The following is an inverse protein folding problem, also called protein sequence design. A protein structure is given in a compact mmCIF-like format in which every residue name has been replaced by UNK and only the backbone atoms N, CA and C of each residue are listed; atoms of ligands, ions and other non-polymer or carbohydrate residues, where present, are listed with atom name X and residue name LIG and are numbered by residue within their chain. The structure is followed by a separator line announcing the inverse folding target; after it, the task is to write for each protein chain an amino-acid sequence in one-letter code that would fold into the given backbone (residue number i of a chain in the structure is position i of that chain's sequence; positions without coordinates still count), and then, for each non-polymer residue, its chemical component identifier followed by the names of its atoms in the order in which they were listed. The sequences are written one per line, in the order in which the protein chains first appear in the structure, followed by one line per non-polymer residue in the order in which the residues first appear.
data_IF_905462516102
#
_entry.id   IF_905462516102
#
_cell.length_a   1.000
_cell.length_b   1.000
_cell.length_c   1.000
_cell.angle_alpha   90.00
_cell.angle_beta   90.00
_cell.angle_gamma   90.00
#
_symmetry.space_group_name_H-M   'P 1'
#
loop_
_entity.id
_entity.type
_entity.pdbx_description
1 polymer ?
#
# COMPACT_ATOMS: atom_id res chain seq x y z
N UNK A 1 6.75 2.72 -13.38
CA UNK A 1 6.29 3.75 -12.89
C UNK A 1 6.22 4.98 -13.66
N UNK A 2 5.04 5.74 -13.11
CA UNK A 2 4.57 6.50 -14.16
C UNK A 2 2.78 6.62 -14.23
N UNK A 3 2.14 7.65 -14.68
CA UNK A 3 0.76 8.13 -14.78
C UNK A 3 -0.16 6.94 -15.01
N UNK A 4 0.42 5.91 -15.76
CA UNK A 4 -0.59 4.95 -16.27
C UNK A 4 -0.80 3.39 -15.25
N UNK A 5 0.43 3.67 -14.47
CA UNK A 5 0.36 2.76 -13.12
C UNK A 5 0.73 3.33 -11.65
N UNK A 6 0.01 3.89 -11.14
CA UNK A 6 0.43 4.89 -10.07
C UNK A 6 0.26 4.03 -8.97
N UNK A 7 1.00 4.29 -7.87
CA UNK A 7 0.90 3.68 -6.87
C UNK A 7 -0.35 4.12 -6.08
N UNK A 8 -1.66 3.42 -5.58
CA UNK A 8 -2.80 4.20 -5.09
C UNK A 8 -2.55 3.95 -3.86
N UNK A 9 -2.96 4.43 -3.43
CA UNK A 9 -3.36 4.78 -1.83
C UNK A 9 -4.72 4.37 -1.26
N UNK A 10 -5.15 3.93 -0.32
CA UNK A 10 -6.32 3.74 0.13
C UNK A 10 -6.11 3.50 2.01
N UNK A 11 -7.40 4.65 1.88
CA UNK A 11 -7.34 5.27 3.54
C UNK A 11 -8.51 4.31 4.12
N UNK A 12 -8.58 3.32 5.41
CA UNK A 12 -9.85 3.18 6.31
C UNK A 12 -9.70 3.91 7.71
N UNK A 13 -9.47 4.48 8.06
CA UNK A 13 -9.20 5.22 9.49
C UNK A 13 -7.84 5.21 9.93
N UNK A 14 -7.27 4.37 10.28
CA UNK A 14 -5.56 4.84 10.19
C UNK A 14 -4.96 4.17 9.76
N UNK A 15 -5.64 2.67 9.25
CA UNK A 15 -4.70 2.00 7.74
C UNK A 15 -5.09 2.74 6.93
N UNK A 16 -3.67 2.69 5.58
CA UNK A 16 -3.07 2.87 4.39
C UNK A 16 -2.60 1.74 4.13
N UNK A 17 -3.71 1.49 2.87
CA UNK A 17 -3.44 0.08 2.36
C UNK A 17 -3.21 0.87 0.69
N UNK A 18 -1.38 0.38 -0.08
CA UNK A 18 -1.03 0.56 -0.92
C UNK A 18 -1.37 -0.76 -2.06
N UNK A 19 -1.52 -0.47 -3.43
CA UNK A 19 -1.66 -1.27 -4.88
C UNK A 19 -0.95 -0.84 -5.45
N UNK A 20 -0.54 -1.76 -6.48
CA UNK A 20 -0.51 -0.98 -8.19
C UNK A 20 -0.65 -1.78 -9.07
N UNK A 21 -1.80 -1.06 -9.88
CA UNK A 21 -2.08 -1.93 -11.09
C UNK A 21 -1.40 -2.84 -12.04
N UNK A 22 0.15 -2.65 -12.01
CA UNK A 22 0.77 -3.00 -13.02
C UNK A 22 2.43 -2.80 -12.46
N UNK A 23 3.17 -3.71 -12.83
CA UNK A 23 4.34 -4.19 -12.48
C UNK A 23 5.18 -5.25 -11.44
N UNK A 24 6.09 -4.72 -10.91
CA UNK A 24 6.57 -5.76 -9.90
C UNK A 24 5.97 -6.00 -8.50
N UNK A 25 5.10 -5.12 -8.38
CA UNK A 25 4.52 -4.97 -7.02
C UNK A 25 2.72 -5.29 -7.34
N UNK A 26 2.52 -5.39 -8.63
CA UNK A 26 1.32 -5.76 -8.70
C UNK A 26 0.43 -7.12 -7.65
N UNK A 27 1.25 -7.79 -7.46
CA UNK A 27 0.78 -9.04 -6.70
C UNK A 27 0.79 -9.10 -5.48
N UNK A 28 1.01 -7.41 -4.96
CA UNK A 28 1.51 -6.98 -3.26
C UNK A 28 0.74 -6.33 -3.08
N UNK A 29 -0.48 -6.53 -1.87
CA UNK A 29 -1.04 -5.78 -1.09
C UNK A 29 -0.34 -5.28 0.08
N UNK A 30 0.30 -4.00 -0.02
CA UNK A 30 1.26 -3.72 0.87
C UNK A 30 0.28 -2.39 2.14
N UNK A 31 0.78 -2.77 3.45
CA UNK A 31 -0.06 -1.99 4.30
C UNK A 31 0.86 -1.53 4.97
N UNK A 32 -0.20 -0.07 5.64
CA UNK A 32 0.82 0.87 6.73
C UNK A 32 -0.57 1.32 7.49
N UNK A 33 -0.33 0.70 9.01
CA UNK A 33 -1.15 0.96 10.36
C UNK A 33 -0.59 2.45 11.02
N UNK A 34 -0.83 3.65 10.51
CA UNK A 34 -0.67 4.84 11.07
C UNK A 34 -0.92 4.65 12.98
N UNK A 35 0.75 5.12 13.52
CA UNK A 35 0.47 5.50 14.83
C UNK A 35 0.41 6.20 15.39
N UNK A 36 1.02 7.08 14.59
CA UNK A 36 1.71 8.55 14.65
C UNK A 36 1.27 9.27 13.03
N UNK A 37 1.58 10.46 13.04
CA UNK A 37 1.79 11.42 12.03
C UNK A 37 2.90 10.97 11.44
N UNK A 38 3.90 9.98 12.34
CA UNK A 38 5.31 10.00 11.72
C UNK A 38 5.62 8.85 11.64
N UNK A 39 4.80 8.22 11.93
CA UNK A 39 5.01 6.28 12.52
C UNK A 39 3.95 5.62 12.19
N UNK A 40 4.32 4.10 11.64
CA UNK A 40 3.59 3.16 11.02
C UNK A 40 3.87 2.01 11.18
N UNK A 41 2.77 1.19 11.80
CA UNK A 41 3.34 -0.60 11.30
C UNK A 41 2.90 -0.94 10.19
N UNK A 42 3.86 -1.97 9.28
CA UNK A 42 4.00 -2.01 8.26
C UNK A 42 3.38 -3.98 7.92
N UNK A 43 2.58 -4.35 6.59
CA UNK A 43 2.69 -5.53 6.12
C UNK A 43 2.30 -5.53 5.33
N UNK A 44 2.47 -6.84 4.38
CA UNK A 44 2.42 -7.10 2.90
C UNK A 44 1.67 -8.59 3.00
N UNK A 45 0.91 -8.29 2.14
CA UNK A 45 -0.19 -9.91 1.37
C UNK A 45 1.12 -9.78 0.08
N UNK A 46 0.41 -11.05 -0.59
CA UNK A 46 1.15 -11.32 -1.48
C UNK A 46 -0.30 -12.13 -2.32
N UNK A 47 -0.80 -11.74 -3.44
CA UNK A 47 -1.63 -12.53 -4.19
C UNK A 47 -1.16 -13.10 -5.60
N UNK A 48 -1.65 -14.21 -6.16
CA UNK A 48 -3.18 -14.72 -5.42
C UNK A 48 -3.33 -15.46 -4.39
N UNK A 49 -4.16 -15.33 -3.15
CA UNK A 49 -4.68 -15.95 -1.82
C UNK A 49 -5.35 -17.34 -2.38
N UNK A 50 -4.38 -18.56 -2.25
CA UNK A 50 -4.55 -20.00 -3.07
C UNK A 50 -5.30 -21.14 -1.92
N UNK A 51 -5.57 -20.17 -0.40
CA UNK A 51 -5.36 -21.41 0.86
C UNK A 51 -5.58 -19.75 1.85
N UNK A 52 -6.48 -20.53 2.90
CA UNK A 52 -6.36 -19.57 3.99
C UNK A 52 -5.07 -18.88 4.36
N UNK A 53 -4.82 -17.73 4.69
CA UNK A 53 -3.79 -17.10 5.49
C UNK A 53 -3.81 -17.09 7.06
N UNK A 54 -3.01 -17.33 7.68
CA UNK A 54 -2.49 -17.01 9.11
C UNK A 54 -2.79 -15.57 9.22
N UNK A 55 -3.47 -15.11 9.99
CA UNK A 55 -3.42 -13.56 10.81
C UNK A 55 -1.76 -12.73 11.07
N UNK A 56 -1.05 -13.70 11.19
CA UNK A 56 0.81 -13.45 11.33
C UNK A 56 1.01 -13.13 9.64
N UNK A 57 0.50 -13.43 8.43
CA UNK A 57 0.78 -13.36 7.49
C UNK A 57 1.66 -12.09 7.01
N UNK A 58 0.65 -11.59 6.92
CA UNK A 58 1.31 -9.34 6.39
C UNK A 58 2.23 -9.27 7.25
N UNK A 59 2.52 -9.77 8.51
CA UNK A 59 4.06 -9.69 9.45
C UNK A 59 5.24 -10.58 9.04
N UNK A 60 4.62 -11.40 8.78
CA UNK A 60 5.61 -13.12 8.34
C UNK A 60 6.77 -12.30 7.37
N UNK A 61 6.02 -12.17 6.47
CA UNK A 61 5.92 -11.73 4.55
C UNK A 61 7.16 -11.01 4.80
N UNK A 62 7.25 -9.83 5.54
CA UNK A 62 8.11 -8.55 5.20
C UNK A 62 9.42 -8.88 6.68
N UNK A 63 9.54 -10.06 7.16
CA UNK A 63 10.35 -10.37 8.19
C UNK A 63 11.54 -10.88 7.14
N UNK A 64 12.91 -10.03 7.97
CA UNK A 64 14.38 -10.31 7.12
C UNK A 64 15.16 -9.81 8.67
N UNK A 65 16.01 -11.09 8.74
CA UNK A 65 16.72 -11.18 9.93
C UNK A 65 16.02 -11.01 11.26
N UNK A 66 17.13 -10.11 11.29
CA UNK A 66 16.54 -9.19 12.77
C UNK A 66 15.11 -7.71 12.92
N UNK A 67 14.31 -7.70 11.64
CA UNK A 67 13.52 -6.56 11.54
C UNK A 67 12.82 -7.18 10.16
N UNK A 68 12.73 -5.90 9.28
CA UNK A 68 11.87 -6.28 8.46
C UNK A 68 12.30 -5.76 7.01
N UNK A 69 11.95 -6.42 5.68
CA UNK A 69 12.67 -5.88 4.61
C UNK A 69 12.42 -4.65 4.23
N UNK A 70 11.19 -4.33 5.05
CA UNK A 70 10.86 -2.41 4.59
C UNK A 70 11.66 -1.55 5.63
N UNK A 71 12.89 -1.88 6.74
CA UNK A 71 13.73 -1.07 7.20
C UNK A 71 14.85 -0.35 6.37
N UNK A 72 14.97 -0.66 5.47
CA UNK A 72 15.62 -0.10 4.26
C UNK A 72 15.26 1.03 3.79
N UNK A 73 13.99 1.29 3.84
CA UNK A 73 13.40 2.89 3.21
C UNK A 73 12.63 3.64 4.76
N UNK A 74 12.25 2.57 5.76
CA UNK A 74 11.99 3.06 7.13
C UNK A 74 12.34 3.23 8.13
N UNK A 75 13.56 2.76 8.25
CA UNK A 75 15.12 2.79 9.44
C UNK A 75 14.18 4.68 10.42
N UNK A 76 14.92 4.21 11.60
CA UNK A 76 14.70 2.76 12.24
C UNK A 76 13.52 1.95 12.49
N UNK A 77 13.46 1.09 12.93
CA UNK A 77 12.65 0.03 13.37
C UNK A 77 12.79 -0.38 15.00
N UNK A 78 11.44 -0.06 15.51
CA UNK A 78 11.63 -0.76 17.08
C UNK A 78 10.42 -2.01 16.73
N UNK A 79 10.49 -3.35 17.85
CA UNK A 79 9.46 -4.27 17.69
C UNK A 79 8.34 -3.81 18.69
N UNK A 80 7.03 -3.70 18.04
CA UNK A 80 5.79 -3.21 18.92
C UNK A 80 5.51 -4.44 19.75
N UNK A 81 5.71 -4.77 20.69
CA UNK A 81 5.16 -5.73 21.75
C UNK A 81 3.96 -5.52 22.03
N UNK A 82 2.75 -4.87 21.68
CA UNK A 82 1.26 -4.56 21.25
C UNK A 82 0.69 -5.54 20.35
N UNK A 83 1.69 -5.64 19.51
CA UNK A 83 1.23 -6.80 18.71
C UNK A 83 1.22 -8.20 18.54
N UNK A 84 0.56 -8.98 18.90
CA UNK A 84 0.93 -11.00 19.23
C UNK A 84 0.64 -11.79 18.14
N UNK A 85 0.00 -11.18 17.58
CA UNK A 85 -0.87 -11.84 16.30
C UNK A 85 0.97 -12.53 15.05
N UNK A 86 2.19 -11.93 15.67
CA UNK A 86 3.00 -11.96 14.25
C UNK A 86 4.30 -10.99 15.06
N UNK A 87 5.22 -11.27 14.26
CA UNK A 87 6.38 -9.87 14.58
C UNK A 87 6.16 -8.88 13.97
N UNK A 88 5.44 -7.65 14.71
CA UNK A 88 5.25 -6.05 13.90
C UNK A 88 6.69 -5.45 14.49
N UNK A 89 6.94 -4.48 13.43
CA UNK A 89 8.00 -3.18 13.82
C UNK A 89 7.20 -1.98 13.64
N UNK A 90 7.18 -1.20 14.41
CA UNK A 90 7.11 0.21 14.27
C UNK A 90 8.14 1.36 13.26
N UNK A 91 7.99 1.55 12.44
CA UNK A 91 9.07 2.65 11.94
C UNK A 91 8.29 3.79 11.30
N UNK A 92 9.17 4.55 10.49
CA UNK A 92 8.89 5.89 9.79
C UNK A 92 7.63 5.67 9.05
N UNK A 93 6.59 6.34 8.83
CA UNK A 93 6.05 6.97 7.95
C UNK A 93 6.44 7.85 6.76
N UNK A 94 6.02 7.38 5.66
CA UNK A 94 6.21 8.50 4.78
C UNK A 94 5.65 8.79 3.56
N UNK A 95 4.98 10.10 3.28
CA UNK A 95 4.04 10.04 2.17
C UNK A 95 4.68 10.02 0.54
N UNK A 96 3.97 9.83 -0.21
CA UNK A 96 4.25 9.90 -1.44
C UNK A 96 4.76 11.57 -1.87
N UNK A 97 5.67 12.12 -2.90
CA UNK A 97 6.26 13.37 -3.20
C UNK A 97 4.89 14.20 -4.06
N UNK A 98 4.84 15.20 -3.88
CA UNK A 98 4.14 16.21 -4.43
C UNK A 98 3.94 15.93 -5.84
N UNK A 99 5.43 16.11 -6.39
CA UNK A 99 5.77 15.95 -8.10
C UNK A 99 5.19 14.37 -8.63
N UNK A 100 4.76 13.64 -7.76
CA UNK A 100 4.54 12.21 -8.18
C UNK A 100 2.88 12.54 -8.14
N UNK A 101 2.38 13.10 -7.71
CA UNK A 101 0.49 12.91 -7.66
C UNK A 101 -0.09 12.65 -8.36
N UNK A 102 -1.10 11.61 -8.76
CA UNK A 102 -2.10 11.68 -9.77
C UNK A 102 -3.31 11.65 -9.09
N UNK A 103 -4.18 12.63 -9.59
CA UNK A 103 -5.90 12.67 -8.79
C UNK A 103 -6.49 11.99 -9.48
N UNK A 104 -7.65 11.74 -8.32
CA UNK A 104 -9.02 10.76 -8.14
C UNK A 104 -9.14 10.75 -10.00
N UNK A 105 -9.74 11.90 -10.74
CA UNK A 105 -10.15 11.82 -11.97
C UNK A 105 -9.58 11.16 -13.17
N UNK A 106 -7.93 11.73 -13.00
CA UNK A 106 -6.97 11.13 -13.55
C UNK A 106 -7.10 9.92 -14.19
N UNK A 107 -7.09 8.94 -12.23
CA UNK A 107 -6.94 7.73 -12.31
C UNK A 107 -8.25 7.06 -13.05
N UNK A 108 -9.78 7.48 -12.89
CA UNK A 108 -10.98 7.35 -13.38
C UNK A 108 -10.82 7.44 -14.83
N UNK A 109 -10.03 8.12 -15.16
CA UNK A 109 -10.04 8.18 -17.05
C UNK A 109 -9.15 6.53 -17.21
N UNK A 110 -7.84 6.44 -16.39
CA UNK A 110 -6.50 5.79 -16.87
C UNK A 110 -7.90 4.41 -16.86
N UNK A 111 -9.03 4.13 -15.77
CA UNK A 111 -9.73 2.75 -15.47
C UNK A 111 -10.25 2.58 -16.55
N UNK A 112 -11.25 4.18 -17.26
CA UNK A 112 -12.55 4.06 -18.43
C UNK A 112 -11.55 3.35 -19.91
N UNK A 113 -10.28 3.80 -19.88
CA UNK A 113 -9.37 3.59 -21.20
C UNK A 113 -9.03 2.04 -20.72
N UNK A 114 -9.37 1.40 -19.56
CA UNK A 114 -8.43 0.15 -19.73
C UNK A 114 -9.26 -1.04 -20.56
N UNK A 115 -8.57 -2.10 -21.57
CA UNK A 115 -9.13 -2.92 -21.98
C UNK A 115 -8.38 -4.04 -21.34
N UNK A 116 -9.90 -4.94 -20.98
CA UNK A 116 -9.70 -6.75 -19.93
C UNK A 116 -9.20 -6.82 -21.11
N UNK A 117 -9.16 -7.64 -22.30
CA UNK A 117 -8.17 -8.27 -23.13
C UNK A 117 -7.08 -8.22 -23.05
N UNK A 118 -6.76 -6.88 -23.25
CA UNK A 118 -5.34 -6.94 -23.14
C UNK A 118 -4.46 -6.78 -21.76
N UNK A 119 -5.31 -6.07 -20.96
CA UNK A 119 -4.93 -5.63 -19.93
C UNK A 119 -5.63 -6.92 -18.25
N UNK A 120 -6.05 -8.17 -18.58
CA UNK A 120 -7.02 -8.24 -17.34
C UNK A 120 -6.67 -8.17 -15.95
N UNK A 121 -5.83 -8.21 -15.25
CA UNK A 121 -5.67 -7.82 -13.97
C UNK A 121 -5.93 -6.41 -13.57
N UNK A 122 -4.58 -5.73 -14.82
CA UNK A 122 -5.29 -4.10 -14.09
C UNK A 122 -5.99 -3.34 -14.38
N UNK A 123 -7.60 -3.70 -15.64
CA UNK A 123 -8.41 -3.59 -15.42
C UNK A 123 -9.33 -4.47 -13.72
N UNK A 124 -9.09 -5.21 -13.52
CA UNK A 124 -9.87 -6.01 -12.44
C UNK A 124 -9.66 -5.26 -10.70
N UNK A 125 -8.18 -4.60 -10.71
CA UNK A 125 -7.76 -3.51 -9.97
C UNK A 125 -8.29 -2.18 -9.56
N UNK A 126 -8.70 -1.70 -11.41
CA UNK A 126 -9.09 -0.38 -11.04
C UNK A 126 -10.44 -0.81 -11.11
N UNK A 127 -11.17 -1.64 -11.29
CA UNK A 127 -12.66 -1.76 -11.70
C UNK A 127 -12.94 -2.31 -10.06
N UNK A 128 -12.13 -3.03 -9.16
CA UNK A 128 -11.91 -3.12 -7.75
C UNK A 128 -12.37 -1.39 -6.67
N UNK A 129 -11.65 -0.84 -7.70
CA UNK A 129 -11.49 0.45 -6.93
C UNK A 129 -12.87 1.48 -7.47
N UNK A 130 -13.38 1.51 -8.73
CA UNK A 130 -14.22 2.72 -9.22
C UNK A 130 -15.62 2.15 -9.12
N UNK A 131 -15.59 0.36 -9.87
CA UNK A 131 -16.95 -0.17 -10.08
C UNK A 131 -17.67 -0.08 -9.11
N UNK A 132 -17.55 0.09 -7.24
CA UNK A 132 -18.28 -0.18 -6.65
C UNK A 132 -19.01 1.21 -5.30
N UNK A 133 -18.07 2.00 -5.60
CA UNK A 133 -18.36 3.24 -4.83
C UNK A 133 -17.52 4.34 -5.41
N UNK A 134 -18.49 5.91 -5.04
CA UNK A 134 -17.26 7.26 -5.37
C UNK A 134 -16.04 7.28 -4.73
N UNK A 135 -14.91 6.86 -5.07
CA UNK A 135 -13.37 7.67 -4.39
C UNK A 135 -13.75 9.12 -4.33
N UNK A 136 -13.16 9.02 -2.61
CA UNK A 136 -12.84 10.71 -2.03
C UNK A 136 -11.44 10.91 -2.20
N UNK A 137 -10.80 11.99 -2.16
CA UNK A 137 -9.24 12.13 -1.87
C UNK A 137 -9.50 12.31 -0.35
N UNK A 138 -8.13 12.01 -0.02
CA UNK A 138 -7.70 12.56 0.82
C UNK A 138 -6.23 12.91 1.03
N UNK A 139 -5.97 13.52 1.90
CA UNK A 139 -4.26 13.85 2.36
C UNK A 139 -3.64 13.23 3.19
N UNK A 140 -2.47 12.99 2.80
CA UNK A 140 -0.97 12.73 4.03
C UNK A 140 -1.63 13.47 5.42
N UNK A 141 -0.77 13.44 6.30
CA UNK A 141 -0.39 14.60 7.26
C UNK A 141 0.55 15.08 6.36
N UNK A 142 0.49 16.60 6.65
CA UNK A 142 1.34 17.58 5.99
C UNK A 142 2.85 17.74 6.51
N UNK A 143 2.91 17.09 7.63
CA UNK A 143 4.43 16.67 8.69
C UNK A 143 5.16 15.68 8.37
N UNK A 144 4.24 14.88 7.94
CA UNK A 144 4.65 13.21 6.75
C UNK A 144 5.89 13.60 5.90
N UNK A 145 6.95 13.08 6.48
CA UNK A 145 8.05 12.96 5.10
C UNK A 145 7.98 12.34 4.49
N UNK A 146 8.78 13.19 3.12
CA UNK A 146 8.35 12.00 1.89
C UNK A 146 10.01 11.40 1.78
N UNK A 147 10.13 10.45 0.39
CA UNK A 147 11.11 10.12 0.10
C UNK A 147 12.05 10.64 -0.87
N UNK A 148 13.30 11.22 -0.58
CA UNK A 148 14.36 12.24 -1.26
C UNK A 148 14.64 11.78 -2.75
#
# INVERSE_FOLDING_TARGET
MGTRNPRIFIKIENLIISVVPDGPGAQLVEFSELRSDSTSIKGEIKFPIETDIPNSEAFDRILDRSGTSCRFCHSPEVQDSSITVGQAFLSKAFRPRDGTYVSPETLEQIWKLCDPEDEPHRCEILDGLFGQAQVRPFDFPSQMPTFF
#
